data_IF_114484872064
#
_entry.id   IF_114484872064
#
_cell.length_a   1.000
_cell.length_b   1.000
_cell.length_c   1.000
_cell.angle_alpha   90.00
_cell.angle_beta   90.00
_cell.angle_gamma   90.00
#
_symmetry.space_group_name_H-M   'P 1'
#
loop_
_entity.id
_entity.type
_entity.pdbx_description
1 polymer ?
#
# COMPACT_ATOMS: atom_id res chain seq x y z
N UNK A 1 27.39 -49.20 -6.87
CA UNK A 1 27.69 -47.68 -6.57
C UNK A 1 26.03 -47.51 -5.51
N UNK A 2 25.93 -47.79 -4.56
CA UNK A 2 24.54 -47.34 -4.22
C UNK A 2 24.76 -45.79 -3.89
N UNK A 3 23.30 -45.04 -4.55
CA UNK A 3 23.22 -43.98 -4.21
C UNK A 3 21.78 -43.70 -2.89
N UNK A 4 22.20 -43.22 -1.72
CA UNK A 4 21.06 -43.19 -1.18
C UNK A 4 20.26 -42.30 -1.06
N UNK A 5 18.93 -43.54 -0.86
CA UNK A 5 17.38 -43.00 -1.52
C UNK A 5 16.85 -41.64 -0.61
N UNK A 6 17.60 -41.65 0.68
CA UNK A 6 17.63 -40.49 1.11
C UNK A 6 17.51 -38.89 0.86
N UNK A 7 18.83 -38.56 -0.71
CA UNK A 7 18.93 -37.46 -1.54
C UNK A 7 17.89 -37.12 -2.55
N UNK A 8 17.31 -38.23 -2.67
CA UNK A 8 15.80 -38.51 -3.82
C UNK A 8 14.31 -38.02 -3.26
N UNK A 9 14.08 -37.66 -1.97
CA UNK A 9 13.19 -37.25 -1.43
C UNK A 9 12.83 -35.34 -1.76
N UNK A 10 11.64 -35.36 -2.49
CA UNK A 10 11.46 -34.34 -2.63
C UNK A 10 11.20 -33.45 -1.52
N UNK A 11 11.80 -32.30 -1.32
CA UNK A 11 12.25 -31.36 -0.28
C UNK A 11 10.12 -30.80 -0.27
N UNK A 12 9.60 -30.88 0.43
CA UNK A 12 8.17 -30.45 0.31
C UNK A 12 8.59 -28.64 0.31
N UNK A 13 8.01 -28.65 -0.76
CA UNK A 13 7.93 -26.74 -0.99
C UNK A 13 7.10 -26.13 0.15
N UNK A 14 8.03 -25.21 0.90
CA UNK A 14 7.37 -25.10 2.01
C UNK A 14 6.06 -23.64 1.24
N UNK A 15 4.98 -23.75 1.60
CA UNK A 15 4.54 -22.48 1.18
C UNK A 15 3.72 -21.81 2.39
N UNK A 16 3.04 -20.44 2.24
CA UNK A 16 2.54 -19.81 3.54
C UNK A 16 1.53 -20.63 4.17
N UNK A 17 0.81 -21.37 3.59
CA UNK A 17 -0.23 -22.28 4.21
C UNK A 17 0.50 -23.17 5.30
N UNK A 18 1.52 -23.77 4.70
CA UNK A 18 2.52 -24.79 5.97
C UNK A 18 2.83 -23.85 6.91
N UNK A 19 3.59 -22.73 6.59
CA UNK A 19 3.85 -21.96 7.43
C UNK A 19 2.58 -21.28 8.67
N UNK A 20 1.79 -20.58 8.13
CA UNK A 20 0.79 -20.57 8.99
C UNK A 20 0.02 -22.15 9.76
N UNK A 21 0.01 -22.63 9.31
CA UNK A 21 -0.27 -23.67 10.32
C UNK A 21 0.59 -24.06 11.05
N UNK A 22 1.92 -24.53 10.57
CA UNK A 22 3.19 -24.92 11.86
C UNK A 22 2.86 -23.83 12.83
N UNK A 23 3.08 -22.34 13.03
CA UNK A 23 2.93 -21.59 13.81
C UNK A 23 1.73 -20.81 14.74
N UNK A 24 0.21 -21.63 13.65
CA UNK A 24 -0.78 -21.37 14.40
C UNK A 24 -0.70 -22.40 15.89
N UNK A 25 -0.18 -23.62 15.70
CA UNK A 25 -0.45 -24.49 16.90
C UNK A 25 0.63 -23.77 17.95
N UNK A 26 1.14 -22.66 17.85
CA UNK A 26 2.04 -22.56 18.92
C UNK A 26 2.20 -20.74 19.33
N UNK A 27 1.08 -19.62 18.67
CA UNK A 27 1.10 -18.95 18.77
C UNK A 27 1.46 -17.62 19.80
N UNK A 28 0.92 -18.49 21.30
CA UNK A 28 1.65 -18.17 22.46
C UNK A 28 2.80 -17.71 22.36
N UNK A 29 3.94 -18.39 21.91
CA UNK A 29 5.45 -18.43 21.96
C UNK A 29 5.75 -17.50 20.92
N UNK A 30 4.93 -16.76 19.97
CA UNK A 30 5.58 -16.03 18.81
C UNK A 30 4.64 -14.77 18.85
N UNK A 31 4.01 -13.51 19.83
CA UNK A 31 3.12 -12.73 19.22
C UNK A 31 3.56 -11.72 18.61
N UNK A 32 4.35 -11.44 17.94
CA UNK A 32 4.57 -11.13 16.81
C UNK A 32 4.23 -11.53 16.30
N UNK A 33 4.46 -12.94 15.61
CA UNK A 33 3.73 -13.81 14.49
C UNK A 33 2.12 -13.83 14.67
N UNK A 34 1.65 -13.91 15.36
CA UNK A 34 0.12 -13.70 15.90
C UNK A 34 -0.23 -12.34 15.58
N UNK A 35 -0.08 -11.62 15.79
CA UNK A 35 -0.57 -9.95 15.34
C UNK A 35 -0.43 -10.03 13.84
N UNK A 36 0.78 -10.15 13.40
CA UNK A 36 0.95 -10.62 11.61
C UNK A 36 -0.12 -11.30 10.97
N UNK A 37 -0.07 -12.62 11.75
CA UNK A 37 -1.43 -13.11 10.96
C UNK A 37 -3.26 -12.56 11.07
N UNK A 38 -2.88 -12.23 12.02
CA UNK A 38 -4.37 -11.21 12.60
C UNK A 38 -4.74 -10.08 11.76
N UNK A 39 -3.45 -9.60 11.43
CA UNK A 39 -3.56 -8.29 10.00
C UNK A 39 -2.96 -8.72 8.56
N UNK A 40 -2.64 -10.29 8.79
CA UNK A 40 -2.17 -10.21 7.00
C UNK A 40 -3.19 -9.63 5.55
N UNK A 41 -4.44 -9.74 6.15
CA UNK A 41 -5.19 -9.11 5.00
C UNK A 41 -5.41 -7.51 5.39
N UNK A 42 -5.12 -6.85 6.18
CA UNK A 42 -5.16 -5.26 6.25
C UNK A 42 -3.49 -5.36 5.43
N UNK A 43 -2.73 -6.07 5.90
CA UNK A 43 -1.02 -5.97 5.68
C UNK A 43 -1.12 -5.65 4.02
N UNK A 44 -2.01 -6.69 3.36
CA UNK A 44 -1.57 -5.91 1.98
C UNK A 44 -2.88 -4.68 1.35
N UNK A 45 -3.62 -4.21 2.10
CA UNK A 45 -4.25 -2.99 2.19
C UNK A 45 -3.07 -1.78 2.37
N UNK A 46 -2.29 -1.46 3.56
CA UNK A 46 -1.67 -0.95 4.55
C UNK A 46 -0.47 -0.35 3.37
N UNK A 47 0.32 -1.35 2.37
CA UNK A 47 1.10 -1.32 1.51
C UNK A 47 1.05 -0.17 0.22
N UNK A 48 -0.23 0.05 0.33
CA UNK A 48 -0.92 1.31 -0.74
C UNK A 48 -0.83 2.67 0.15
N UNK A 49 -0.57 2.95 1.40
CA UNK A 49 -0.11 3.93 2.13
C UNK A 49 0.67 4.66 1.68
N UNK A 50 2.14 3.91 0.93
CA UNK A 50 2.99 4.62 0.92
C UNK A 50 3.34 5.54 -0.57
N UNK A 51 2.71 4.75 -1.58
CA UNK A 51 2.38 5.03 -3.14
C UNK A 51 1.70 6.06 -2.98
N UNK A 52 0.34 6.14 -2.13
CA UNK A 52 -0.47 7.67 -2.01
C UNK A 52 -0.16 8.51 -1.45
N UNK A 53 0.30 8.55 -0.53
CA UNK A 53 1.39 9.96 0.31
C UNK A 53 2.09 9.94 -0.47
N UNK A 54 2.94 9.41 -0.78
CA UNK A 54 4.57 9.66 -1.87
C UNK A 54 3.55 10.83 -2.88
N UNK A 55 2.73 10.47 -3.94
CA UNK A 55 2.43 11.40 -4.96
C UNK A 55 1.36 12.60 -3.94
N UNK A 56 0.44 11.81 -3.11
CA UNK A 56 -0.28 13.30 -2.64
C UNK A 56 0.97 14.14 -2.56
N UNK A 57 1.69 14.15 -1.88
CA UNK A 57 3.19 15.25 -1.25
C UNK A 57 3.58 15.85 -2.11
N UNK A 58 3.81 14.97 -3.34
CA UNK A 58 4.36 16.02 -4.56
C UNK A 58 3.42 16.69 -5.30
N UNK A 59 2.23 16.14 -5.33
CA UNK A 59 1.26 16.95 -6.34
C UNK A 59 0.92 18.18 -5.34
N UNK A 60 0.57 18.32 -3.74
CA UNK A 60 0.43 19.48 -2.93
C UNK A 60 1.34 20.35 -3.19
N UNK A 61 3.11 19.78 -3.07
CA UNK A 61 3.94 20.63 -3.30
C UNK A 61 4.12 21.56 -4.82
N UNK A 62 3.73 20.92 -5.88
CA UNK A 62 3.62 21.51 -7.12
C UNK A 62 2.43 22.75 -7.46
N UNK A 63 1.66 22.54 -6.59
CA UNK A 63 0.28 23.01 -6.55
C UNK A 63 0.49 24.21 -5.58
N UNK A 64 1.40 24.20 -4.52
CA UNK A 64 0.99 25.10 -3.56
C UNK A 64 1.19 26.84 -3.76
N UNK A 65 1.61 26.87 -4.98
CA UNK A 65 1.69 28.45 -5.77
C UNK A 65 0.80 28.40 -6.98
N UNK A 66 0.33 27.44 -7.51
CA UNK A 66 -0.64 27.58 -8.56
C UNK A 66 -1.30 27.43 -8.96
N UNK A 67 -2.25 26.32 -8.24
CA UNK A 67 -3.67 26.00 -8.83
C UNK A 67 -4.84 26.19 -8.14
N UNK A 68 -5.35 27.09 -8.50
CA UNK A 68 -7.24 27.66 -7.96
C UNK A 68 -7.92 26.17 -7.61
N UNK A 69 -8.50 26.13 -7.09
CA UNK A 69 -9.48 25.08 -6.86
C UNK A 69 -10.28 24.78 -8.07
N UNK A 70 -10.29 25.90 -8.63
CA UNK A 70 -11.33 25.79 -10.11
C UNK A 70 -10.46 24.87 -11.12
N UNK A 71 -8.94 25.28 -11.27
CA UNK A 71 -8.72 24.36 -12.03
C UNK A 71 -7.92 23.29 -11.77
N UNK A 72 -8.20 22.57 -10.25
CA UNK A 72 -7.81 21.43 -10.01
C UNK A 72 -9.15 20.71 -10.45
N UNK A 73 -9.84 21.39 -10.42
CA UNK A 73 -11.56 20.23 -10.94
C UNK A 73 -11.75 20.06 -12.31
N UNK A 74 -10.88 20.85 -13.42
CA UNK A 74 -10.79 20.90 -14.80
C UNK A 74 -9.37 20.20 -15.39
N UNK A 75 -8.24 20.15 -14.57
CA UNK A 75 -6.95 20.29 -15.40
C UNK A 75 -6.85 18.30 -14.93
N UNK A 76 -6.75 17.63 -16.05
CA UNK A 76 -6.40 16.01 -15.91
C UNK A 76 -4.79 15.81 -15.30
N UNK A 77 -4.95 14.81 -14.63
CA UNK A 77 -3.57 14.17 -14.10
C UNK A 77 -2.37 14.53 -15.01
N UNK A 78 -2.94 14.22 -16.94
CA UNK A 78 -1.84 14.49 -17.78
C UNK A 78 -1.27 15.54 -17.94
N UNK A 79 -2.32 16.41 -17.67
CA UNK A 79 -2.21 18.18 -18.08
C UNK A 79 -1.27 18.41 -17.01
N UNK A 80 -1.23 17.87 -15.97
CA UNK A 80 -0.85 18.56 -14.88
C UNK A 80 0.78 17.98 -14.68
N UNK A 81 0.97 16.41 -15.12
CA UNK A 81 2.57 15.74 -15.11
C UNK A 81 2.86 17.04 -16.26
N UNK A 82 2.19 16.93 -17.61
CA UNK A 82 3.15 17.95 -18.84
C UNK A 82 3.36 18.77 -18.17
N UNK A 83 2.80 19.80 -17.56
CA UNK A 83 2.96 21.12 -17.22
C UNK A 83 3.87 21.33 -16.39
N UNK A 84 4.31 20.40 -15.41
CA UNK A 84 5.01 20.56 -13.96
C UNK A 84 6.05 19.58 -14.12
N UNK A 85 6.78 19.21 -15.18
CA UNK A 85 8.06 18.35 -15.77
C UNK A 85 8.45 19.73 -16.71
N UNK A 86 9.96 19.44 -16.43
CA UNK A 86 10.75 20.33 -16.93
C UNK A 86 11.39 19.73 -18.29
N UNK A 87 11.42 18.52 -18.34
CA UNK A 87 11.79 17.37 -19.54
C UNK A 87 11.51 16.19 -19.34
N UNK A 88 11.90 15.77 -20.20
CA UNK A 88 11.09 14.31 -21.13
C UNK A 88 11.43 13.10 -19.39
N UNK A 89 12.64 13.29 -18.83
CA UNK A 89 13.16 12.52 -17.65
C UNK A 89 12.18 12.64 -16.54
N UNK A 90 11.84 13.59 -16.11
CA UNK A 90 10.98 14.25 -14.86
C UNK A 90 9.48 13.76 -15.60
N UNK A 91 8.76 14.05 -16.91
CA UNK A 91 7.90 13.38 -17.12
C UNK A 91 7.82 11.91 -16.98
N UNK A 92 9.08 11.14 -17.48
CA UNK A 92 8.96 9.44 -17.03
C UNK A 92 8.43 9.43 -15.66
N UNK A 93 9.87 10.45 -14.62
CA UNK A 93 9.39 9.87 -13.49
C UNK A 93 8.40 10.22 -12.48
N UNK A 94 7.74 11.08 -13.00
CA UNK A 94 6.67 11.82 -12.35
C UNK A 94 5.04 10.95 -13.17
N UNK A 95 5.47 10.34 -14.54
CA UNK A 95 4.03 9.89 -14.71
C UNK A 95 4.38 8.01 -14.00
N UNK A 96 5.40 7.56 -13.64
CA UNK A 96 5.16 6.40 -12.99
C UNK A 96 5.05 6.39 -11.45
N UNK A 97 5.23 7.46 -10.89
CA UNK A 97 4.65 7.89 -9.51
C UNK A 97 3.21 8.16 -9.51
N UNK A 98 2.73 8.48 -10.84
CA UNK A 98 1.34 9.01 -10.78
C UNK A 98 0.68 7.22 -11.19
N UNK A 99 1.73 6.29 -11.75
CA UNK A 99 0.83 4.84 -12.30
C UNK A 99 0.77 3.99 -10.84
N UNK A 100 1.49 4.13 -9.55
CA UNK A 100 1.97 4.12 -8.94
C UNK A 100 0.49 4.39 -7.93
N UNK A 101 0.59 5.40 -7.69
CA UNK A 101 -0.61 6.03 -6.82
C UNK A 101 -2.34 5.29 -7.32
N UNK A 102 -2.18 5.52 -8.79
CA UNK A 102 -3.12 5.00 -9.60
C UNK A 102 -3.50 3.54 -9.32
N UNK A 103 -2.53 2.57 -9.63
CA UNK A 103 -2.83 1.58 -9.01
C UNK A 103 -3.06 1.15 -7.54
N UNK A 104 -2.70 1.75 -6.44
CA UNK A 104 -2.55 1.80 -5.02
C UNK A 104 -4.21 2.58 -4.64
N UNK A 105 -4.44 3.21 -5.09
CA UNK A 105 -5.72 4.23 -5.63
C UNK A 105 -7.30 3.40 -6.12
N UNK A 106 -6.78 2.53 -6.95
CA UNK A 106 -7.53 1.70 -7.59
C UNK A 106 -8.07 0.35 -7.17
N UNK A 107 -6.91 0.05 -5.90
CA UNK A 107 -7.08 -1.40 -5.16
C UNK A 107 -7.61 -0.93 -3.96
N UNK A 108 -7.35 0.11 -3.72
CA UNK A 108 -8.25 0.24 -2.59
C UNK A 108 -9.59 0.98 -2.74
N UNK A 109 -10.53 1.87 -3.63
CA UNK A 109 -11.33 2.55 -3.50
C UNK A 109 -12.73 1.83 -3.63
N UNK A 110 -12.54 0.26 -4.08
CA UNK A 110 -13.70 -0.65 -4.08
C UNK A 110 -14.33 -1.09 -2.28
N UNK A 111 -13.30 -0.73 -1.54
CA UNK A 111 -13.55 -1.53 -0.12
C UNK A 111 -13.53 -0.37 0.46
N UNK A 112 -14.49 1.01 0.01
CA UNK A 112 -14.36 2.28 0.60
C UNK A 112 -16.14 2.18 0.55
N UNK A 113 -17.37 1.94 0.65
CA UNK A 113 -18.28 2.52 0.71
C UNK A 113 -18.91 3.66 1.12
N UNK A 114 -18.30 3.89 2.78
CA UNK A 114 -19.11 4.89 3.31
C UNK A 114 -18.07 6.19 4.02
N UNK A 115 -18.20 7.04 4.00
CA UNK A 115 -17.02 8.33 4.43
C UNK A 115 -18.14 9.51 4.93
N UNK A 116 -17.54 9.62 6.21
CA UNK A 116 -18.46 10.86 6.91
C UNK A 116 -20.19 10.52 7.27
N UNK A 117 -20.57 9.89 7.34
CA UNK A 117 -22.03 9.20 7.14
C UNK A 117 -23.04 9.64 5.92
N UNK A 118 -21.78 9.53 4.40
CA UNK A 118 -22.48 9.91 3.22
C UNK A 118 -21.83 8.44 2.38
N UNK A 119 -22.80 7.93 1.75
CA UNK A 119 -22.27 6.73 0.19
C UNK A 119 -21.34 7.25 -0.78
N UNK A 120 -20.03 6.78 -0.63
CA UNK A 120 -19.45 6.95 -2.03
C UNK A 120 -20.18 6.39 -3.13
N UNK A 121 -20.96 7.15 -3.80
CA UNK A 121 -21.28 6.86 -5.28
C UNK A 121 -20.10 6.69 -6.40
N UNK A 122 -20.65 6.24 -7.16
CA UNK A 122 -19.72 6.17 -8.46
C UNK A 122 -18.52 6.13 -8.82
N UNK A 123 -17.96 5.43 -7.59
CA UNK A 123 -16.60 5.57 -7.82
C UNK A 123 -15.68 5.31 -8.86
N UNK A 124 -14.63 6.49 -9.32
CA UNK A 124 -13.87 6.91 -10.18
C UNK A 124 -12.78 5.86 -10.30
N UNK A 125 -12.87 5.03 -11.46
CA UNK A 125 -11.26 4.39 -11.83
C UNK A 125 -10.33 5.30 -12.01
N UNK A 126 -9.17 5.56 -11.04
CA UNK A 126 -7.99 6.53 -11.36
C UNK A 126 -7.57 6.21 -12.13
N UNK A 127 -8.11 7.13 -13.51
CA UNK A 127 -6.27 7.00 -15.07
C UNK A 127 -5.90 8.90 -15.16
N UNK A 128 -4.94 8.82 -16.25
CA UNK A 128 -4.26 10.47 -16.61
C UNK A 128 -5.62 11.29 -16.59
N UNK A 129 -7.01 10.95 -17.29
CA UNK A 129 -7.54 11.95 -17.71
C UNK A 129 -8.46 12.34 -16.43
N UNK A 130 -8.63 11.71 -15.51
CA UNK A 130 -9.11 12.05 -14.29
C UNK A 130 -8.60 13.56 -14.05
N UNK A 131 -9.62 14.49 -13.57
CA UNK A 131 -9.29 15.65 -12.98
C UNK A 131 -8.27 15.31 -11.76
N UNK A 132 -7.17 16.48 -11.24
CA UNK A 132 -6.34 16.99 -10.24
C UNK A 132 -6.88 16.46 -9.23
N UNK A 133 -8.04 17.08 -9.18
CA UNK A 133 -9.08 17.21 -7.52
C UNK A 133 -9.37 15.70 -7.03
N UNK A 134 -9.09 14.60 -7.95
CA UNK A 134 -8.96 13.53 -6.94
C UNK A 134 -7.90 13.02 -5.90
N UNK A 135 -7.17 13.85 -6.19
CA UNK A 135 -5.30 13.72 -5.38
C UNK A 135 -4.78 14.43 -4.76
N UNK A 136 -6.15 15.51 -4.28
CA UNK A 136 -5.94 16.28 -3.51
C UNK A 136 -6.66 16.24 -2.39
N UNK A 137 -5.99 16.13 -0.51
CA UNK A 137 -7.08 15.92 0.66
C UNK A 137 -7.91 17.16 0.63
N UNK A 138 -8.79 16.97 0.46
CA UNK A 138 -10.29 18.16 0.19
C UNK A 138 -11.49 17.39 0.52
N UNK A 139 -12.01 17.92 1.74
CA UNK A 139 -13.39 17.06 2.10
C UNK A 139 -14.46 17.68 1.39
N UNK A 140 -14.01 17.99 0.24
CA UNK A 140 -15.48 18.22 -0.32
C UNK A 140 -15.45 18.15 -1.43
N UNK A 141 -16.32 18.15 -2.39
CA UNK A 141 -16.52 17.43 -4.00
C UNK A 141 -15.98 16.06 -3.73
N UNK A 142 -15.05 15.64 -5.20
CA UNK A 142 -14.60 15.30 -5.91
C UNK A 142 -12.79 14.76 -4.81
N UNK A 143 -12.62 15.62 -3.92
CA UNK A 143 -11.56 15.55 -2.62
C UNK A 143 -11.81 14.38 -1.70
N UNK A 144 -13.04 13.74 -1.20
CA UNK A 144 -13.74 13.64 -0.28
C UNK A 144 -13.04 11.95 -0.44
N UNK A 145 -12.74 11.31 -1.99
CA UNK A 145 -12.09 9.84 -2.25
C UNK A 145 -10.83 9.55 -1.71
N UNK A 146 -10.07 10.53 -2.05
CA UNK A 146 -9.12 10.78 -1.21
C UNK A 146 -8.80 10.50 0.05
N UNK A 147 -9.81 11.30 1.22
CA UNK A 147 -10.38 11.43 2.35
C UNK A 147 -10.29 9.85 3.00
N UNK A 148 -11.01 9.61 2.25
CA UNK A 148 -11.90 7.98 2.84
C UNK A 148 -10.43 7.33 2.69
N UNK A 149 -9.88 7.53 1.68
CA UNK A 149 -8.65 6.05 1.30
C UNK A 149 -7.81 6.24 2.54
N UNK A 150 -7.70 7.76 2.31
CA UNK A 150 -6.27 7.54 3.86
C UNK A 150 -7.00 7.65 5.20
N UNK A 151 -7.79 7.91 5.35
CA UNK A 151 -8.59 6.96 6.66
C UNK A 151 -9.33 5.96 7.22
N UNK A 152 -9.14 4.98 5.85
CA UNK A 152 -9.54 3.68 6.03
C UNK A 152 -7.95 3.17 6.28
N UNK A 153 -7.09 3.33 5.41
CA UNK A 153 -5.82 3.20 5.27
C UNK A 153 -4.67 3.40 6.80
N UNK A 154 -5.16 4.76 7.01
CA UNK A 154 -4.54 5.03 8.17
C UNK A 154 -4.99 4.15 9.58
N UNK A 155 -6.30 4.35 9.47
CA UNK A 155 -7.02 3.27 10.54
C UNK A 155 -6.55 1.50 10.60
N UNK A 156 -6.63 1.44 9.41
CA UNK A 156 -5.74 0.00 9.39
C UNK A 156 -4.38 -0.42 9.74
N UNK A 157 -3.82 1.03 9.24
CA UNK A 157 -2.20 1.37 9.86
C UNK A 157 -1.73 1.13 11.46
N UNK A 158 -2.54 1.88 11.93
CA UNK A 158 -2.71 2.56 13.53
C UNK A 158 -3.42 1.41 14.23
N UNK A 159 -4.16 0.61 13.90
CA UNK A 159 -4.65 -0.37 14.36
C UNK A 159 -3.95 -2.13 14.24
N UNK A 160 -3.24 -2.31 13.52
CA UNK A 160 -1.77 -2.81 13.41
C UNK A 160 -0.78 -2.72 14.74
N UNK A 161 0.03 -1.08 14.08
CA UNK A 161 0.32 -0.90 15.00
C UNK A 161 0.15 -0.94 17.02
N UNK A 162 -1.23 -0.49 17.53
CA UNK A 162 -1.54 -0.29 18.25
C UNK A 162 -1.35 -2.48 19.44
N UNK A 163 -1.62 -3.18 18.18
CA UNK A 163 -1.50 -4.67 18.42
C UNK A 163 0.01 -4.96 18.45
N UNK A 164 0.49 -4.48 17.53
CA UNK A 164 2.39 -4.56 17.89
C UNK A 164 3.31 -3.68 19.59
N UNK A 165 2.60 -2.95 19.34
CA UNK A 165 2.85 -1.95 20.95
C UNK A 165 2.49 -3.04 22.45
N UNK A 166 1.68 -3.86 22.04
CA UNK A 166 1.47 -4.37 22.98
C UNK A 166 2.07 -5.17 23.72
N UNK A 167 2.34 -6.28 22.68
CA UNK A 167 3.11 -7.13 22.43
C UNK A 167 4.01 -6.68 23.79
N UNK A 168 4.54 -7.78 24.57
CA UNK A 168 5.15 -7.35 25.85
C UNK A 168 6.55 -7.89 25.24
N UNK A 169 7.54 -6.50 24.90
CA UNK A 169 8.87 -6.83 24.20
C UNK A 169 9.91 -7.12 25.48
N UNK A 170 10.48 -7.35 25.62
CA UNK A 170 11.75 -7.44 26.45
C UNK A 170 12.95 -6.93 25.48
N UNK A 171 12.77 -5.63 25.48
CA UNK A 171 13.91 -4.52 24.68
C UNK A 171 13.98 -4.97 23.53
N UNK A 172 13.71 -4.52 22.72
CA UNK A 172 14.02 -4.76 21.18
C UNK A 172 13.46 -3.32 20.67
N UNK A 173 15.08 -2.79 20.31
CA UNK A 173 15.35 -1.27 19.45
C UNK A 173 15.39 -1.84 17.76
N UNK A 174 13.81 -1.39 17.79
CA UNK A 174 13.53 -1.20 16.29
C UNK A 174 12.37 -0.63 15.84
N UNK A 175 12.04 0.92 15.90
CA UNK A 175 11.13 1.14 15.16
C UNK A 175 11.28 3.19 15.01
N UNK A 176 11.94 2.64 13.63
CA UNK A 176 12.73 4.31 13.90
C UNK A 176 12.18 4.78 12.09
N UNK A 177 11.20 3.42 11.66
CA UNK A 177 10.74 3.55 10.04
C UNK A 177 8.51 4.08 10.37
N UNK A 178 8.28 4.98 10.33
CA UNK A 178 6.53 4.94 10.48
C UNK A 178 5.92 4.60 9.57
N UNK A 179 6.27 3.61 8.34
CA UNK A 179 5.39 3.39 7.42
C UNK A 179 5.34 1.54 7.28
N UNK A 180 4.90 0.45 7.29
CA UNK A 180 4.89 -0.94 7.41
C UNK A 180 5.20 -1.14 5.95
N UNK A 181 6.42 -1.12 5.26
CA UNK A 181 6.63 -1.64 3.56
C UNK A 181 6.12 -3.38 3.99
N UNK A 182 5.36 -3.58 3.46
CA UNK A 182 4.81 -5.03 3.39
C UNK A 182 4.73 -5.71 1.62
N UNK A 183 5.53 -6.14 1.40
CA UNK A 183 5.64 -6.78 -0.12
C UNK A 183 5.71 -8.26 0.27
N UNK A 184 5.01 -9.33 -0.13
CA UNK A 184 4.93 -10.95 0.23
C UNK A 184 5.28 -10.91 -1.16
N UNK A 185 6.34 -11.63 -1.46
CA UNK A 185 7.13 -12.37 -2.90
C UNK A 185 7.34 -13.69 -2.89
N UNK A 186 6.28 -14.91 -3.49
CA UNK A 186 6.10 -15.88 -3.29
C UNK A 186 7.60 -16.15 -4.47
N UNK A 187 8.30 -15.44 -4.95
CA UNK A 187 9.58 -16.14 -5.99
C UNK A 187 10.38 -15.73 -4.52
N UNK A 188 10.13 -15.47 -3.25
CA UNK A 188 11.69 -15.28 -2.44
C UNK A 188 11.56 -16.63 -1.73
N UNK A 189 10.92 -17.80 -2.08
CA UNK A 189 10.73 -19.24 -1.72
C UNK A 189 11.32 -20.03 -2.94
N UNK A 190 11.14 -19.40 -4.14
CA UNK A 190 11.86 -19.99 -5.52
C UNK A 190 13.44 -19.96 -5.44
N UNK A 191 13.76 -18.80 -4.95
CA UNK A 191 15.45 -19.11 -5.08
C UNK A 191 15.97 -19.93 -4.76
N UNK A 192 16.03 -21.30 -5.23
CA UNK A 192 17.31 -22.09 -5.21
C UNK A 192 16.75 -23.54 -6.22
N UNK A 193 16.44 -23.48 -7.42
CA UNK A 193 18.40 -24.40 -7.29
C UNK A 193 18.31 -24.05 -9.30
N UNK A 194 19.78 -23.91 -9.26
CA UNK A 194 20.47 -23.46 -10.66
C UNK A 194 21.94 -24.03 -9.84
N UNK A 195 22.81 -25.00 -10.05
CA UNK A 195 23.38 -25.74 -9.94
C UNK A 195 23.60 -26.97 -10.57
#
# INVERSE_FOLDING_TARGET
MYFPPKLWKSIIKVNFKDFHTYYNNNLDKYPLLSVFFKHKKNLNFIKHLRPIIRFVKILSFKLEYHLTRKTAQIMTFHEFIKKESADDNEYVNLKSLFEEFAISWNSIISHIDQYQSEELLNKPHMNLELPVIFGLVEQKNNGIYLCAILDFLIKLHNEFLDDIINIPIEESQALDDNFINYEWNDKILNKKISS
#
